data_IF_220159962323
#
_entry.id   IF_220159962323
#
_cell.length_a   1.000
_cell.length_b   1.000
_cell.length_c   1.000
_cell.angle_alpha   90.00
_cell.angle_beta   90.00
_cell.angle_gamma   90.00
#
_symmetry.space_group_name_H-M   'P 1'
#
loop_
_entity.id
_entity.type
_entity.pdbx_description
1 polymer ?
#
# COMPACT_ATOMS: atom_id res chain seq x y z
N UNK A 1 -34.85 9.98 -17.20
CA UNK A 1 -33.96 8.38 -17.23
C UNK A 1 -32.93 8.31 -16.06
N UNK A 2 -32.57 7.13 -15.22
CA UNK A 2 -31.77 7.29 -14.53
C UNK A 2 -30.56 6.48 -14.84
N UNK A 3 -29.19 6.86 -14.77
CA UNK A 3 -28.05 6.70 -13.99
C UNK A 3 -27.04 5.84 -15.11
N UNK A 4 -26.15 6.15 -16.26
CA UNK A 4 -24.98 5.31 -16.51
C UNK A 4 -23.94 6.05 -16.06
N UNK A 5 -24.27 5.62 -14.75
CA UNK A 5 -22.76 5.36 -13.50
C UNK A 5 -21.49 4.32 -13.87
N UNK A 6 -20.84 4.57 -15.31
CA UNK A 6 -19.69 3.68 -15.39
C UNK A 6 -18.92 4.17 -14.48
N UNK A 7 -18.80 3.83 -13.13
CA UNK A 7 -17.77 3.99 -12.14
C UNK A 7 -17.16 2.75 -11.47
N UNK A 8 -16.46 1.97 -12.20
CA UNK A 8 -16.12 0.79 -11.88
C UNK A 8 -14.33 0.66 -11.60
N UNK A 9 -14.49 2.51 -10.67
CA UNK A 9 -12.94 2.54 -9.70
C UNK A 9 -13.51 2.63 -8.73
N UNK A 10 -12.42 1.56 -7.52
CA UNK A 10 -13.33 1.31 -6.24
C UNK A 10 -13.46 2.63 -5.68
N UNK A 11 -14.69 3.32 -4.52
CA UNK A 11 -14.47 4.24 -3.82
C UNK A 11 -13.36 5.04 -3.14
N UNK A 12 -12.59 3.58 -2.42
CA UNK A 12 -11.44 3.70 -1.73
C UNK A 12 -10.07 4.07 -3.31
N UNK A 13 -9.94 3.52 -3.75
CA UNK A 13 -8.29 4.02 -4.35
C UNK A 13 -8.86 5.48 -5.39
N UNK A 14 -10.12 6.06 -5.73
CA UNK A 14 -10.39 7.23 -5.87
C UNK A 14 -10.36 8.54 -4.61
N UNK A 15 -10.60 7.61 -3.73
CA UNK A 15 -10.03 8.85 -2.58
C UNK A 15 -9.03 9.02 -2.11
N UNK A 16 -8.15 7.81 -2.24
CA UNK A 16 -6.82 7.96 -1.94
C UNK A 16 -5.71 8.49 -2.89
N UNK A 17 -6.20 7.90 -4.31
CA UNK A 17 -5.45 8.94 -5.13
C UNK A 17 -5.65 10.85 -4.90
N UNK A 18 -6.93 10.94 -5.28
CA UNK A 18 -7.12 12.90 -4.69
C UNK A 18 -6.56 13.11 -3.20
N UNK A 19 -5.69 12.46 -2.85
CA UNK A 19 -5.92 12.67 -1.37
C UNK A 19 -3.93 12.29 -0.93
N UNK A 20 -3.18 11.85 -1.76
CA UNK A 20 -2.70 11.19 -1.02
C UNK A 20 -1.13 11.74 -0.58
N UNK A 21 -1.24 13.23 -1.46
CA UNK A 21 0.10 13.96 -0.74
C UNK A 21 -0.35 14.79 0.29
N UNK A 22 -1.60 14.46 0.63
CA UNK A 22 -2.13 15.22 2.18
C UNK A 22 -2.48 14.28 3.16
N UNK A 23 -2.83 13.27 2.38
CA UNK A 23 -2.64 12.17 3.68
C UNK A 23 -1.31 12.28 3.84
N UNK A 24 -0.07 12.42 3.22
CA UNK A 24 1.43 12.03 3.68
C UNK A 24 1.74 13.29 4.47
N UNK A 25 1.18 14.33 4.37
CA UNK A 25 1.63 15.48 5.10
C UNK A 25 1.32 15.50 6.44
N UNK A 26 0.11 15.18 6.55
CA UNK A 26 -0.45 15.23 7.90
C UNK A 26 -0.61 13.82 8.57
N UNK A 27 -0.81 12.83 8.18
CA UNK A 27 -0.65 11.32 8.80
C UNK A 27 0.25 11.70 10.26
N UNK A 28 1.77 11.30 9.59
CA UNK A 28 2.31 11.96 11.28
C UNK A 28 2.30 12.39 12.20
N UNK A 29 1.17 13.83 12.10
CA UNK A 29 0.99 14.41 13.25
C UNK A 29 -0.02 14.67 14.01
N UNK A 30 -1.27 13.69 12.62
CA UNK A 30 -2.59 13.72 13.52
C UNK A 30 -3.04 12.65 14.30
N UNK A 31 -3.54 13.11 15.34
CA UNK A 31 -3.60 12.66 16.49
C UNK A 31 -4.18 11.20 16.36
N UNK A 32 -4.87 10.69 15.84
CA UNK A 32 -5.57 9.27 15.67
C UNK A 32 -4.23 8.81 15.07
N UNK A 33 -3.70 8.73 13.78
CA UNK A 33 -2.65 8.22 13.36
C UNK A 33 -1.26 8.00 14.43
N UNK A 34 -0.92 9.15 14.48
CA UNK A 34 0.56 9.41 14.94
C UNK A 34 0.25 8.74 16.61
N UNK A 35 -0.68 9.12 17.28
CA UNK A 35 -0.67 8.88 19.08
C UNK A 35 -1.57 7.72 19.12
N UNK A 36 -2.56 7.25 18.29
CA UNK A 36 -3.22 6.22 18.56
C UNK A 36 -2.90 4.99 17.70
N UNK A 37 -3.31 5.06 16.49
CA UNK A 37 -3.14 4.02 15.57
C UNK A 37 -1.83 3.28 15.16
N UNK A 38 -1.07 4.37 15.01
CA UNK A 38 0.75 3.64 14.59
C UNK A 38 1.33 3.17 15.76
N UNK A 39 1.23 3.94 17.13
CA UNK A 39 1.96 3.50 18.53
C UNK A 39 1.54 1.97 18.38
N UNK A 40 0.22 1.88 18.75
CA UNK A 40 -0.24 0.66 18.70
C UNK A 40 -0.09 -0.51 17.62
N UNK A 41 0.01 -0.17 16.81
CA UNK A 41 0.25 -1.19 15.33
C UNK A 41 1.96 -1.82 15.73
N UNK A 42 2.60 -0.74 15.98
CA UNK A 42 4.05 -1.02 16.01
C UNK A 42 4.32 -1.87 17.10
N UNK A 43 3.95 -1.33 18.45
CA UNK A 43 3.76 -2.52 19.76
C UNK A 43 3.08 -4.18 19.15
N UNK A 44 2.24 -4.38 18.60
CA UNK A 44 1.52 -5.05 18.49
C UNK A 44 2.00 -6.24 17.32
N UNK A 45 3.38 -5.24 16.29
CA UNK A 45 4.27 -6.20 15.70
C UNK A 45 5.54 -6.73 15.84
N UNK A 46 5.87 -5.81 16.99
CA UNK A 46 6.70 -6.10 17.79
C UNK A 46 8.23 -5.74 16.74
N UNK A 47 9.70 -7.02 17.54
CA UNK A 47 10.70 -6.37 17.21
C UNK A 47 10.65 -7.32 15.68
N UNK A 48 11.50 -6.93 14.85
CA UNK A 48 11.57 -7.16 13.09
C UNK A 48 13.16 -7.43 12.88
N UNK A 49 13.79 -7.00 13.75
CA UNK A 49 15.60 -7.17 13.35
C UNK A 49 15.88 -8.35 12.72
N UNK A 50 16.41 -8.33 11.49
CA UNK A 50 16.54 -9.10 10.85
C UNK A 50 15.38 -9.99 10.10
N UNK A 51 14.24 -9.43 10.16
CA UNK A 51 13.09 -10.46 9.67
C UNK A 51 12.46 -9.65 8.13
N UNK A 52 11.74 -10.46 8.01
CA UNK A 52 11.04 -10.14 6.09
C UNK A 52 9.50 -9.70 6.89
N UNK A 53 9.73 -8.43 6.78
CA UNK A 53 8.24 -7.35 6.82
C UNK A 53 6.98 -7.76 5.35
N UNK A 54 5.99 -7.76 5.21
CA UNK A 54 5.36 -7.56 4.32
C UNK A 54 4.36 -6.47 4.84
N UNK A 55 4.52 -5.24 4.31
CA UNK A 55 3.20 -4.62 4.39
C UNK A 55 2.49 -3.85 3.31
N UNK A 56 1.00 -4.96 3.53
CA UNK A 56 -0.05 -4.62 2.40
C UNK A 56 -0.99 -3.11 2.56
N UNK A 57 -0.70 -2.44 1.77
CA UNK A 57 -1.73 -1.29 1.41
C UNK A 57 -0.85 -0.10 2.81
N UNK A 58 0.12 -0.30 2.16
CA UNK A 58 1.77 0.56 2.74
C UNK A 58 1.52 2.07 2.88
N UNK A 59 0.65 2.58 1.91
CA UNK A 59 0.41 4.15 1.90
C UNK A 59 1.62 4.90 1.58
N UNK A 60 1.68 5.96 2.22
CA UNK A 60 3.34 7.13 1.99
C UNK A 60 4.15 6.17 2.47
N UNK A 61 3.97 5.21 2.92
CA UNK A 61 5.71 4.02 3.77
C UNK A 61 5.97 4.38 4.96
N UNK A 62 5.25 5.08 5.87
CA UNK A 62 5.83 5.38 6.95
C UNK A 62 6.01 3.79 7.84
N UNK A 63 4.95 3.29 7.94
CA UNK A 63 5.04 1.87 8.77
C UNK A 63 6.50 0.98 7.87
N UNK A 64 6.27 1.20 6.55
CA UNK A 64 7.87 0.21 5.87
C UNK A 64 8.72 0.87 6.07
N UNK A 65 9.03 2.63 6.47
CA UNK A 65 10.34 2.67 6.79
C UNK A 65 10.71 2.43 8.27
N UNK A 66 9.48 2.29 9.00
CA UNK A 66 9.87 2.73 10.90
C UNK A 66 10.40 0.82 10.71
N UNK A 67 10.17 -0.37 9.96
CA UNK A 67 10.52 -1.75 10.33
C UNK A 67 11.80 -1.52 9.72
N UNK A 68 11.81 -0.96 8.29
CA UNK A 68 13.48 -1.11 7.72
C UNK A 68 14.28 -0.38 8.60
N UNK A 69 14.15 0.89 9.27
CA UNK A 69 15.37 1.61 10.47
C UNK A 69 15.70 0.50 11.57
N UNK A 70 14.40 -0.81 11.81
CA UNK A 70 14.45 -1.26 12.99
C UNK A 70 15.51 -3.10 12.56
N UNK A 71 15.68 -2.42 11.21
CA UNK A 71 16.62 -3.89 10.60
C UNK A 71 15.68 -4.83 10.04
N UNK A 72 14.68 -4.85 9.76
CA UNK A 72 13.91 -5.42 8.62
C UNK A 72 14.17 -5.49 7.22
N UNK A 73 14.17 -6.16 6.66
CA UNK A 73 13.71 -6.33 5.04
C UNK A 73 12.27 -6.17 4.86
N UNK A 74 11.71 -5.31 4.13
CA UNK A 74 10.06 -5.29 4.08
C UNK A 74 9.74 -4.91 2.65
N UNK A 75 8.74 -5.57 2.37
CA UNK A 75 7.99 -5.51 0.84
C UNK A 75 6.80 -4.96 1.13
N UNK A 76 6.61 -4.03 0.54
CA UNK A 76 5.45 -3.16 0.44
C UNK A 76 4.82 -3.21 -0.83
N UNK A 77 3.44 -2.47 -0.74
CA UNK A 77 2.66 -2.50 -1.82
C UNK A 77 1.71 -1.50 -1.82
N UNK A 78 0.92 -0.75 -2.47
CA UNK A 78 -0.33 0.17 -2.41
C UNK A 78 -1.16 0.12 -4.02
N UNK A 79 -2.46 0.35 -3.93
CA UNK A 79 -3.16 -0.31 -4.77
C UNK A 79 -3.28 1.46 -5.80
N UNK A 80 -2.75 2.27 -5.42
CA UNK A 80 -2.39 3.48 -5.80
C UNK A 80 -1.22 4.26 -6.23
N UNK A 81 -0.95 4.58 -7.81
CA UNK A 81 0.21 4.63 -8.13
C UNK A 81 1.22 6.06 -7.08
N UNK A 82 0.44 6.87 -6.71
CA UNK A 82 0.48 8.10 -5.83
C UNK A 82 0.90 7.77 -4.75
N UNK A 83 0.90 6.57 -4.13
CA UNK A 83 1.04 5.65 -2.55
C UNK A 83 2.15 5.16 -2.84
N UNK A 84 2.70 4.63 -4.14
CA UNK A 84 3.34 3.68 -4.39
C UNK A 84 4.75 4.85 -4.61
N UNK A 85 4.48 6.03 -4.98
CA UNK A 85 5.71 7.03 -5.27
C UNK A 85 5.83 7.47 -4.30
N UNK A 86 5.14 7.71 -3.58
CA UNK A 86 5.60 8.65 -2.00
C UNK A 86 6.15 7.69 -0.97
N UNK A 87 5.87 6.13 -1.13
CA UNK A 87 6.17 5.44 -0.35
C UNK A 87 7.84 5.03 -0.99
N UNK A 88 8.19 5.58 -1.99
CA UNK A 88 9.37 4.79 -2.58
C UNK A 88 10.30 5.82 -2.44
N UNK A 89 9.61 7.33 -2.50
CA UNK A 89 10.91 8.16 -2.02
C UNK A 89 11.21 8.55 -0.57
N UNK A 90 9.51 8.05 0.19
CA UNK A 90 10.01 8.09 1.71
C UNK A 90 11.07 7.14 1.89
N UNK A 91 10.99 5.79 1.59
CA UNK A 91 11.90 4.57 1.71
C UNK A 91 12.96 5.10 0.99
N UNK A 92 13.52 6.23 0.30
CA UNK A 92 15.26 6.32 -0.19
C UNK A 92 16.06 5.72 0.83
N UNK A 93 17.05 4.81 -0.15
CA UNK A 93 18.17 4.37 0.95
C UNK A 93 17.98 3.16 1.71
N UNK A 94 16.13 2.69 2.38
CA UNK A 94 16.54 1.83 3.31
C UNK A 94 15.89 0.59 2.37
N UNK A 95 15.82 -0.73 3.13
CA UNK A 95 15.51 -1.93 2.79
C UNK A 95 14.26 -2.19 2.70
N UNK A 96 13.79 -1.32 1.19
CA UNK A 96 12.23 -1.09 1.38
C UNK A 96 11.95 -1.52 -0.05
N UNK A 97 11.32 -2.71 -0.39
CA UNK A 97 10.74 -3.21 -2.11
C UNK A 97 9.11 -2.30 -2.28
N UNK A 98 8.95 -1.37 -3.06
CA UNK A 98 7.68 -1.23 -2.97
C UNK A 98 7.09 -1.57 -4.45
N UNK A 99 5.81 -2.13 -4.49
CA UNK A 99 5.08 -2.25 -5.63
C UNK A 99 3.47 -1.88 -5.96
N UNK A 100 3.48 -1.95 -7.19
CA UNK A 100 1.79 -1.29 -7.70
C UNK A 100 1.40 -3.14 -7.81
N UNK A 101 0.52 -3.51 -7.48
CA UNK A 101 0.00 -5.28 -7.83
C UNK A 101 -0.69 -4.83 -9.14
N UNK A 102 -0.31 -5.41 -10.19
CA UNK A 102 -0.24 -5.89 -11.35
C UNK A 102 -0.95 -6.89 -11.81
N UNK A 103 -1.70 -7.39 -12.65
CA UNK A 103 -1.98 -8.37 -13.16
C UNK A 103 -0.56 -8.76 -13.62
N UNK A 104 -0.06 -10.40 -14.45
CA UNK A 104 0.52 -10.95 -15.05
C UNK A 104 0.38 -10.54 -16.28
N UNK A 105 1.16 -9.63 -17.24
CA UNK A 105 1.36 -9.80 -18.74
C UNK A 105 0.38 -10.77 -19.36
N UNK A 106 0.45 -12.01 -19.43
CA UNK A 106 0.15 -12.96 -20.35
C UNK A 106 -1.57 -13.23 -20.08
N UNK A 107 -1.87 -12.54 -18.87
CA UNK A 107 -3.06 -13.24 -18.31
C UNK A 107 -4.63 -11.97 -19.60
N UNK A 108 -3.73 -10.86 -19.67
CA UNK A 108 -4.52 -10.02 -20.91
C UNK A 108 -4.87 -11.08 -21.78
N UNK A 109 -4.16 -11.90 -22.49
CA UNK A 109 -4.42 -12.84 -23.54
C UNK A 109 -6.17 -13.78 -22.72
N UNK A 110 -5.96 -14.01 -21.33
CA UNK A 110 -7.13 -14.79 -21.09
C UNK A 110 -8.42 -14.03 -21.37
N UNK A 111 -8.48 -12.31 -20.86
CA UNK A 111 -9.56 -11.61 -20.79
C UNK A 111 -8.46 -10.18 -20.64
N UNK A 112 -8.84 -8.96 -21.87
CA UNK A 112 -8.45 -8.31 -22.02
C UNK A 112 -9.30 -7.00 -20.69
N UNK A 113 -10.64 -7.48 -20.45
CA UNK A 113 -11.79 -6.96 -19.72
C UNK A 113 -11.49 -7.36 -18.61
N UNK A 114 -10.89 -8.06 -18.02
CA UNK A 114 -10.64 -8.36 -17.02
C UNK A 114 -9.43 -7.83 -16.11
N UNK A 115 -8.63 -8.02 -17.38
CA UNK A 115 -6.86 -7.41 -17.24
C UNK A 115 -7.26 -6.12 -16.74
N UNK A 116 -8.37 -5.28 -17.72
CA UNK A 116 -8.33 -3.68 -17.54
C UNK A 116 -8.93 -3.27 -16.19
N UNK A 117 -9.56 -4.18 -15.73
CA UNK A 117 -10.97 -3.94 -14.59
C UNK A 117 -9.58 -4.61 -13.19
N UNK A 118 -9.02 -5.49 -12.95
CA UNK A 118 -8.41 -6.08 -12.09
C UNK A 118 -7.03 -5.15 -11.96
N UNK A 119 -6.73 -4.39 -12.93
CA UNK A 119 -5.44 -3.24 -13.19
C UNK A 119 -5.14 -2.31 -12.14
N UNK A 120 -7.00 -2.33 -11.66
CA UNK A 120 -7.75 -0.97 -11.32
C UNK A 120 -8.15 -0.87 -9.64
N UNK A 121 -8.60 -2.89 -9.48
CA UNK A 121 -9.51 -3.26 -8.19
C UNK A 121 -8.46 -4.68 -8.22
N UNK A 122 -7.72 -4.74 -7.77
CA UNK A 122 -6.63 -6.28 -6.99
C UNK A 122 -8.18 -6.57 -6.59
N UNK A 123 -8.31 -8.19 -6.33
CA UNK A 123 -9.13 -9.04 -6.02
C UNK A 123 -8.82 -9.60 -4.67
N UNK A 124 -7.42 -10.12 -4.50
CA UNK A 124 -6.98 -10.87 -3.81
C UNK A 124 -5.68 -10.98 -3.27
N UNK A 125 -5.57 -11.17 -2.01
CA UNK A 125 -4.31 -10.81 -1.12
C UNK A 125 -4.12 -12.16 -0.37
N UNK A 126 -2.72 -13.24 -0.93
CA UNK A 126 -2.72 -14.58 0.16
C UNK A 126 -1.49 -14.11 0.88
N UNK A 127 -1.10 -14.32 2.25
CA UNK A 127 -0.25 -14.07 2.86
C UNK A 127 0.23 -15.43 3.96
N UNK A 128 1.96 -15.65 3.22
CA UNK A 128 1.93 -17.04 4.24
C UNK A 128 3.26 -16.15 5.27
N UNK A 129 2.90 -16.07 6.41
CA UNK A 129 3.95 -16.13 7.32
C UNK A 129 5.08 -17.10 7.55
N UNK A 130 6.39 -16.83 8.09
CA UNK A 130 7.12 -17.88 8.10
C UNK A 130 6.97 -17.65 10.18
N UNK A 131 6.35 -18.23 10.35
CA UNK A 131 6.85 -19.07 12.11
C UNK A 131 8.06 -19.12 12.12
#
# INVERSE_FOLDING_TARGET
>A
MPNTGNSNESTGREAYSQFAERYAEFAPTKAHNALYERPATMALVGDVHGLAVLDAGCGPGICSEHHARQGASVHAFDVTPEMVELARKHCEGLKVNVVEPQPLKEMKAKSERLYAELSHSPAFICIRARC
#
